data_IF_827177595941
#
_entry.id   IF_827177595941
#
_cell.length_a   1.000
_cell.length_b   1.000
_cell.length_c   1.000
_cell.angle_alpha   90.00
_cell.angle_beta   90.00
_cell.angle_gamma   90.00
#
_symmetry.space_group_name_H-M   'P 1'
#
loop_
_entity.id
_entity.type
_entity.pdbx_description
1 polymer ?
#
# COMPACT_ATOMS: atom_id res chain seq x y z
N UNK A 1 55.80 12.40 -1.06
CA UNK A 1 55.21 10.68 -0.68
C UNK A 1 54.87 10.36 0.70
N UNK A 2 55.63 10.28 1.93
CA UNK A 2 55.01 9.97 2.83
C UNK A 2 53.55 10.33 3.13
N UNK A 3 52.75 11.29 2.62
CA UNK A 3 51.58 12.23 3.19
C UNK A 3 50.18 11.09 2.78
N UNK A 4 50.63 11.25 1.09
CA UNK A 4 50.06 10.47 0.54
C UNK A 4 49.65 9.29 0.71
N UNK A 5 50.93 7.93 1.00
CA UNK A 5 50.70 6.77 2.15
C UNK A 5 50.04 6.71 3.14
N UNK A 6 50.05 8.12 4.01
CA UNK A 6 49.21 8.09 4.78
C UNK A 6 47.12 8.45 4.88
N UNK A 7 47.25 9.04 3.64
CA UNK A 7 45.72 9.15 3.11
C UNK A 7 45.20 7.77 2.80
N UNK A 8 46.42 6.94 2.00
CA UNK A 8 45.91 5.40 1.57
C UNK A 8 45.36 4.78 2.63
N UNK A 9 46.51 5.07 3.72
CA UNK A 9 46.07 3.86 4.68
C UNK A 9 44.70 4.37 5.55
N UNK A 10 44.72 5.64 5.43
CA UNK A 10 43.57 6.29 5.88
C UNK A 10 41.96 5.50 5.73
N UNK A 11 41.92 6.11 4.05
CA UNK A 11 41.03 5.26 3.47
C UNK A 11 40.95 3.90 3.80
N UNK A 12 42.10 2.78 3.85
CA UNK A 12 41.91 1.29 4.09
C UNK A 12 41.17 1.19 5.11
N UNK A 13 41.81 1.67 6.26
CA UNK A 13 41.35 1.44 7.80
C UNK A 13 39.35 2.34 7.53
N UNK A 14 39.05 3.24 7.07
CA UNK A 14 37.40 3.87 6.80
C UNK A 14 36.73 2.57 5.80
N UNK A 15 37.36 2.27 4.59
CA UNK A 15 36.65 1.11 4.21
C UNK A 15 36.61 0.06 4.69
N UNK A 16 37.93 -0.63 5.32
CA UNK A 16 37.53 -1.95 6.82
C UNK A 16 36.43 -1.47 7.63
N UNK A 17 36.46 -0.40 8.29
CA UNK A 17 34.94 0.04 9.53
C UNK A 17 33.79 -0.10 8.65
N UNK A 18 33.59 0.34 7.36
CA UNK A 18 32.66 0.41 6.66
C UNK A 18 32.05 -1.07 6.39
N UNK A 19 33.06 -1.92 6.21
CA UNK A 19 32.60 -3.42 5.58
C UNK A 19 31.74 -4.05 7.11
N UNK A 20 33.41 -3.89 8.16
CA UNK A 20 32.61 -4.83 9.32
C UNK A 20 31.26 -4.06 9.77
N UNK A 21 31.01 -3.01 10.01
CA UNK A 21 29.58 -2.56 10.65
C UNK A 21 28.62 -2.88 9.19
N UNK A 22 29.04 -2.81 8.12
CA UNK A 22 27.94 -3.45 7.53
C UNK A 22 27.49 -4.95 7.42
N UNK A 23 28.83 -5.50 7.83
CA UNK A 23 28.55 -7.14 8.14
C UNK A 23 28.42 -7.24 9.38
N UNK A 24 28.36 -6.40 10.34
CA UNK A 24 27.67 -6.87 11.68
C UNK A 24 25.81 -6.15 11.58
N UNK A 25 25.37 -5.40 10.61
CA UNK A 25 24.36 -4.69 10.25
C UNK A 25 23.47 -5.94 9.73
N UNK A 26 24.27 -6.81 8.73
CA UNK A 26 23.75 -7.56 7.84
C UNK A 26 23.07 -8.97 8.72
N UNK A 27 24.66 -9.35 9.72
CA UNK A 27 24.17 -10.40 10.52
C UNK A 27 23.31 -10.49 11.23
N UNK A 28 23.11 -9.45 11.82
CA UNK A 28 21.90 -9.23 13.02
C UNK A 28 20.86 -8.74 12.04
N UNK A 29 20.59 -8.73 11.21
CA UNK A 29 18.97 -8.61 10.46
C UNK A 29 18.58 -9.83 10.17
N UNK A 30 19.52 -10.86 9.63
CA UNK A 30 19.37 -12.30 9.16
C UNK A 30 19.18 -13.18 10.14
N UNK A 31 19.49 -12.78 12.07
CA UNK A 31 19.66 -13.14 13.28
C UNK A 31 17.90 -13.19 13.55
N UNK A 32 17.39 -11.52 13.49
CA UNK A 32 16.55 -10.83 13.63
C UNK A 32 15.30 -11.63 12.65
N UNK A 33 15.48 -11.72 11.61
CA UNK A 33 14.52 -12.50 10.54
C UNK A 33 14.19 -13.39 10.89
N UNK A 34 15.30 -14.27 11.21
CA UNK A 34 15.00 -15.98 11.74
C UNK A 34 14.31 -15.85 12.94
N UNK A 35 14.45 -15.17 14.01
CA UNK A 35 13.10 -14.94 15.01
C UNK A 35 12.09 -14.74 14.86
N UNK A 36 12.30 -13.62 14.26
CA UNK A 36 10.79 -12.97 13.76
C UNK A 36 9.83 -13.69 13.06
N UNK A 37 10.23 -14.57 12.67
CA UNK A 37 10.03 -16.39 11.41
C UNK A 37 8.78 -16.77 12.17
N UNK A 38 9.00 -17.10 13.70
CA UNK A 38 8.38 -17.98 14.98
C UNK A 38 6.82 -16.94 14.99
N UNK A 39 7.31 -15.54 14.39
CA UNK A 39 6.01 -14.49 14.89
C UNK A 39 4.82 -14.21 13.86
N UNK A 40 5.58 -15.05 12.43
CA UNK A 40 4.39 -14.85 11.30
C UNK A 40 3.39 -16.09 11.32
N UNK A 41 2.54 -15.33 11.80
CA UNK A 41 1.21 -16.19 11.39
C UNK A 41 0.40 -16.06 10.36
N UNK A 42 0.26 -16.44 8.89
CA UNK A 42 -0.49 -16.55 7.99
C UNK A 42 -2.50 -15.86 8.47
N UNK A 43 -2.31 -14.94 7.79
CA UNK A 43 -4.21 -14.47 7.82
C UNK A 43 -4.34 -13.93 6.50
N UNK A 44 -6.19 -14.90 6.64
CA UNK A 44 -6.41 -15.33 4.79
C UNK A 44 -6.17 -16.83 4.39
N UNK A 45 -6.43 -17.00 3.07
CA UNK A 45 -6.61 -18.21 2.04
C UNK A 45 -5.63 -17.95 0.84
N UNK A 46 -4.81 -18.95 1.13
CA UNK A 46 -3.69 -18.44 -0.17
C UNK A 46 -4.78 -19.41 -1.55
N UNK A 47 -4.36 -18.68 -2.56
CA UNK A 47 -5.34 -18.82 -3.90
C UNK A 47 -4.27 -18.76 -5.29
N UNK A 48 -4.31 -19.59 -6.21
CA UNK A 48 -3.24 -19.58 -6.79
C UNK A 48 -3.55 -18.88 -8.39
N UNK A 49 -2.64 -17.36 -8.73
CA UNK A 49 -2.88 -16.96 -9.73
C UNK A 49 -1.91 -16.92 -10.47
N UNK A 50 -1.70 -17.14 -11.85
CA UNK A 50 -1.01 -17.35 -13.02
C UNK A 50 0.61 -18.15 -12.37
N UNK A 51 0.50 -18.85 -11.77
CA UNK A 51 1.78 -19.97 -11.19
C UNK A 51 1.90 -19.31 -9.48
N UNK A 52 1.45 -18.45 -9.21
CA UNK A 52 1.79 -17.61 -7.74
C UNK A 52 0.74 -17.82 -6.71
N UNK A 53 1.11 -18.00 -5.51
CA UNK A 53 0.43 -17.77 -4.43
C UNK A 53 -0.09 -16.32 -3.83
N UNK A 54 -1.12 -15.60 -4.27
CA UNK A 54 -2.00 -14.58 -3.76
C UNK A 54 -2.85 -14.90 -2.34
N UNK A 55 -2.39 -13.79 -1.55
CA UNK A 55 -3.21 -14.24 -0.13
C UNK A 55 -4.45 -13.48 0.17
N UNK A 56 -5.76 -13.96 0.03
CA UNK A 56 -7.07 -13.25 -0.15
C UNK A 56 -7.52 -13.17 1.78
N UNK A 57 -8.06 -12.09 2.28
CA UNK A 57 -8.49 -12.28 3.72
C UNK A 57 -10.20 -11.92 2.76
N UNK A 58 -10.87 -12.63 3.85
CA UNK A 58 -12.24 -12.25 4.14
C UNK A 58 -12.82 -12.41 5.35
N UNK A 59 -13.61 -10.81 5.54
CA UNK A 59 -14.28 -11.25 7.02
C UNK A 59 -15.77 -10.44 6.40
N UNK A 60 -16.46 -10.40 7.75
CA UNK A 60 -17.94 -9.74 7.46
C UNK A 60 -18.93 -10.66 6.54
N UNK A 61 -20.05 -10.17 6.60
CA UNK A 61 -21.12 -10.95 5.64
C UNK A 61 -22.41 -9.90 5.51
N UNK A 62 -22.10 -8.74 4.91
CA UNK A 62 -22.86 -8.22 4.53
C UNK A 62 -23.14 -8.04 3.20
N UNK A 63 -23.88 -8.05 2.50
CA UNK A 63 -24.36 -8.33 0.45
C UNK A 63 -23.55 -7.57 -0.21
N UNK A 64 -23.01 -6.13 0.59
CA UNK A 64 -22.44 -5.43 -0.54
C UNK A 64 -21.00 -5.81 -0.31
N UNK A 65 -20.18 -5.95 -1.12
CA UNK A 65 -18.62 -6.40 -1.35
C UNK A 65 -17.70 -5.51 -1.19
N UNK A 66 -16.82 -5.17 -0.23
CA UNK A 66 -16.23 -3.78 -0.53
C UNK A 66 -14.84 -4.79 -0.82
N UNK A 67 -13.57 -4.28 -1.83
CA UNK A 67 -12.73 -4.74 -1.78
C UNK A 67 -11.51 -3.67 -2.12
N UNK A 68 -10.74 -4.13 -0.57
CA UNK A 68 -9.55 -2.62 0.20
C UNK A 68 -8.40 -2.86 -1.17
N UNK A 69 -7.73 -1.94 -1.67
CA UNK A 69 -7.02 -1.97 -2.07
C UNK A 69 -5.72 -1.13 -1.51
N UNK A 70 -4.63 -1.81 -1.13
CA UNK A 70 -3.63 -0.96 -0.63
C UNK A 70 -2.71 -0.25 -0.93
N UNK A 71 -2.05 0.85 -0.36
CA UNK A 71 -1.46 1.82 -1.02
C UNK A 71 0.15 0.68 -1.35
N UNK A 72 0.84 2.08 -2.16
CA UNK A 72 2.51 1.40 -2.68
C UNK A 72 3.38 0.94 -1.32
N UNK A 73 3.80 -0.11 -1.41
CA UNK A 73 4.77 -0.03 0.03
C UNK A 73 4.13 -0.17 1.00
N UNK A 74 3.30 -1.16 0.97
CA UNK A 74 2.26 -1.02 2.77
C UNK A 74 2.47 -3.03 2.95
N UNK A 75 3.36 -3.18 3.68
CA UNK A 75 4.08 -4.40 3.72
C UNK A 75 3.03 -5.54 4.42
N UNK A 76 2.07 -5.54 4.82
CA UNK A 76 0.91 -6.27 5.86
C UNK A 76 -0.78 -5.46 5.40
N UNK A 77 -0.66 -5.32 4.40
CA UNK A 77 -2.26 -4.91 4.35
C UNK A 77 -3.32 -5.32 4.72
N UNK A 78 -3.56 -6.62 5.30
CA UNK A 78 -4.40 -6.99 5.94
C UNK A 78 -4.76 -6.62 7.69
N UNK A 79 -3.15 -6.22 8.18
CA UNK A 79 -3.21 -5.65 9.12
C UNK A 79 -3.61 -3.67 9.24
N UNK A 80 -2.91 -3.69 8.03
CA UNK A 80 -2.38 -1.92 7.89
C UNK A 80 -4.33 -1.57 7.89
N UNK A 81 -5.61 -2.47 7.69
CA UNK A 81 -6.89 -1.59 7.51
C UNK A 81 -7.62 -2.49 8.23
N UNK A 82 -6.92 -3.17 9.53
CA UNK A 82 -7.33 -3.47 10.66
C UNK A 82 -8.40 -3.04 11.54
N UNK A 83 -8.15 -1.23 11.66
CA UNK A 83 -9.08 -0.87 12.21
C UNK A 83 -10.29 -0.10 11.15
N UNK A 84 -10.04 0.11 9.97
CA UNK A 84 -11.49 0.24 9.27
C UNK A 84 -12.41 -1.11 8.97
N UNK A 85 -11.46 -2.02 8.87
CA UNK A 85 -12.30 -3.52 8.92
C UNK A 85 -12.95 -3.77 9.64
N UNK A 86 -12.46 -3.59 11.12
CA UNK A 86 -13.20 -3.64 12.41
C UNK A 86 -14.23 -3.06 12.26
N UNK A 87 -14.77 -1.64 11.74
CA UNK A 87 -15.82 -0.89 12.00
C UNK A 87 -16.64 -1.31 10.71
N UNK A 88 -16.05 -1.49 9.55
CA UNK A 88 -17.13 -2.11 8.17
C UNK A 88 -17.45 -3.79 8.51
N UNK A 89 -17.25 -4.56 9.05
CA UNK A 89 -17.25 -5.72 9.19
C UNK A 89 -18.65 -6.21 9.56
N UNK A 90 -19.81 -5.59 10.52
CA UNK A 90 -21.01 -5.30 11.02
C UNK A 90 -21.86 -5.55 9.99
N UNK A 91 -21.10 -4.77 8.70
CA UNK A 91 -22.45 -4.57 7.89
C UNK A 91 -21.91 -4.76 6.17
N UNK A 92 -20.91 -5.22 5.92
CA UNK A 92 -20.03 -5.30 4.70
C UNK A 92 -19.19 -6.96 4.50
N UNK A 93 -19.33 -7.70 3.07
CA UNK A 93 -18.31 -8.13 3.27
C UNK A 93 -17.25 -7.90 2.60
N UNK A 94 -15.77 -7.99 3.27
CA UNK A 94 -14.83 -6.94 2.96
C UNK A 94 -14.13 -8.05 2.35
N UNK A 95 -13.07 -7.68 1.45
CA UNK A 95 -12.15 -8.88 0.93
C UNK A 95 -10.51 -7.95 1.20
N UNK A 96 -9.80 -8.38 1.03
CA UNK A 96 -7.96 -8.10 1.32
C UNK A 96 -7.52 -8.93 0.05
N UNK A 97 -6.58 -8.20 -1.06
CA UNK A 97 -5.85 -9.44 -1.70
C UNK A 97 -4.39 -8.59 -1.40
N UNK A 98 -4.09 -9.31 -1.12
CA UNK A 98 -2.16 -9.36 -0.81
C UNK A 98 -1.56 -9.22 -1.97
N UNK A 99 -1.43 -8.02 -2.79
CA UNK A 99 -0.83 -8.30 -4.52
C UNK A 99 1.02 -8.99 -4.21
N UNK A 100 1.22 -9.66 -5.32
CA UNK A 100 2.61 -9.74 -5.05
C UNK A 100 3.32 -9.14 -4.41
N UNK A 101 4.04 -9.57 -3.49
CA UNK A 101 5.37 -8.87 -2.74
C UNK A 101 4.76 -8.54 -1.96
N UNK A 102 3.22 -8.11 -1.56
CA UNK A 102 2.92 -7.95 -0.14
C UNK A 102 2.45 -8.96 0.86
N UNK A 103 2.13 -8.61 2.30
CA UNK A 103 2.18 -9.55 3.65
C UNK A 103 2.39 -11.22 3.33
N UNK A 104 1.38 -12.13 2.75
CA UNK A 104 1.49 -13.54 3.24
C UNK A 104 2.00 -14.09 1.26
N UNK A 105 1.45 -13.11 0.23
CA UNK A 105 1.56 -13.28 -1.07
C UNK A 105 2.96 -13.96 -1.40
N UNK A 106 3.29 -14.31 -2.47
CA UNK A 106 4.39 -14.45 -2.93
C UNK A 106 4.66 -13.52 -3.49
N UNK A 107 6.44 -13.46 -3.74
CA UNK A 107 7.72 -12.11 -4.57
C UNK A 107 7.47 -12.98 -5.85
N UNK A 108 7.50 -11.87 -6.62
CA UNK A 108 8.53 -12.56 -8.16
C UNK A 108 8.60 -10.72 -9.10
N UNK A 109 9.26 -11.03 -10.11
CA UNK A 109 9.23 -10.01 -10.83
C UNK A 109 8.29 -10.05 -11.91
N UNK A 110 7.28 -9.84 -11.74
CA UNK A 110 5.57 -10.15 -13.02
C UNK A 110 6.01 -8.19 -12.97
N UNK A 111 5.16 -8.15 -14.32
CA UNK A 111 4.80 -6.40 -14.55
C UNK A 111 4.08 -6.09 -13.85
N UNK A 112 4.24 -5.17 -13.28
CA UNK A 112 3.76 -3.82 -12.17
C UNK A 112 2.62 -2.59 -13.25
N UNK A 113 2.49 -3.06 -14.39
CA UNK A 113 1.53 -2.48 -14.94
C UNK A 113 -0.17 -2.31 -13.99
N UNK A 114 -0.92 -1.39 -14.41
CA UNK A 114 -2.22 -1.75 -14.18
C UNK A 114 -3.18 -2.79 -14.75
N UNK A 115 -3.37 -2.98 -15.95
CA UNK A 115 -3.43 -3.79 -16.32
C UNK A 115 -3.32 -5.58 -15.87
N UNK A 116 -1.86 -5.61 -15.82
CA UNK A 116 -1.62 -6.42 -14.92
C UNK A 116 -2.05 -6.98 -13.52
N UNK A 117 -1.99 -6.23 -12.93
CA UNK A 117 -2.33 -5.91 -11.39
C UNK A 117 -3.65 -6.13 -10.83
N UNK A 118 -4.95 -5.38 -12.04
CA UNK A 118 -5.52 -5.56 -12.18
C UNK A 118 -6.27 -6.82 -12.18
N UNK A 119 -5.64 -7.50 -13.39
CA UNK A 119 -5.99 -8.88 -13.82
C UNK A 119 -6.11 -9.64 -12.69
N UNK A 120 -4.66 -10.18 -12.06
CA UNK A 120 -4.06 -10.74 -10.63
C UNK A 120 -5.23 -10.99 -9.81
N UNK A 121 -5.79 -9.39 -9.39
CA UNK A 121 -6.43 -9.16 -8.51
C UNK A 121 -8.07 -9.59 -8.40
N UNK A 122 -8.54 -9.32 -10.03
CA UNK A 122 -9.82 -10.02 -10.21
C UNK A 122 -9.65 -11.47 -10.46
N UNK A 123 -8.72 -12.51 -10.72
CA UNK A 123 -8.28 -13.44 -10.88
C UNK A 123 -8.38 -14.01 -9.62
N UNK A 124 -7.83 -13.92 -8.62
CA UNK A 124 -7.92 -13.77 -6.73
C UNK A 124 -9.21 -13.86 -6.09
N UNK A 125 -9.95 -12.89 -6.79
CA UNK A 125 -11.39 -12.70 -6.26
C UNK A 125 -12.14 -13.84 -7.02
N UNK A 126 -12.11 -13.97 -8.09
CA UNK A 126 -12.50 -15.42 -9.02
C UNK A 126 -12.45 -16.41 -8.41
N UNK A 127 -11.16 -16.47 -8.16
CA UNK A 127 -10.49 -18.08 -7.90
C UNK A 127 -11.16 -17.92 -5.92
N UNK A 128 -11.68 -17.41 -5.33
CA UNK A 128 -11.99 -17.40 -4.09
C UNK A 128 -13.69 -17.33 -4.00
N UNK A 129 -13.92 -17.54 -4.99
CA UNK A 129 -15.58 -17.37 -5.36
C UNK A 129 -16.26 -16.13 -5.09
N UNK A 130 -15.62 -14.70 -5.02
CA UNK A 130 -16.16 -13.96 -4.74
C UNK A 130 -16.81 -13.06 -6.05
N UNK A 131 -17.90 -12.62 -6.10
CA UNK A 131 -18.01 -12.24 -7.35
C UNK A 131 -19.01 -10.47 -7.13
N UNK A 132 -18.46 -9.57 -7.99
CA UNK A 132 -19.56 -8.32 -8.33
C UNK A 132 -20.46 -7.76 -8.32
N UNK A 133 -21.03 -6.44 -8.63
CA UNK A 133 -20.30 -5.77 -8.26
C UNK A 133 -19.72 -4.86 -7.20
N UNK A 134 -18.31 -4.55 -7.04
CA UNK A 134 -17.62 -4.07 -5.71
C UNK A 134 -17.76 -3.00 -5.74
N UNK A 135 -17.62 -2.35 -3.97
CA UNK A 135 -17.15 -1.05 -4.05
C UNK A 135 -15.33 -1.39 -4.15
N UNK A 136 -15.11 -0.63 -4.75
CA UNK A 136 -13.20 -0.43 -4.23
C UNK A 136 -12.75 0.82 -3.47
N UNK A 137 -12.25 0.26 -2.16
CA UNK A 137 -11.64 1.01 -1.28
C UNK A 137 -10.09 1.46 -1.35
N UNK A 138 -9.84 2.44 -1.72
CA UNK A 138 -8.36 2.64 -2.46
C UNK A 138 -7.68 3.50 -1.33
N UNK A 139 -6.59 2.88 -1.25
CA UNK A 139 -5.73 3.80 -0.18
C UNK A 139 -4.32 4.30 -1.14
N UNK A 140 -3.67 5.41 -1.28
CA UNK A 140 -2.78 6.34 -1.60
C UNK A 140 -2.65 5.82 -3.15
N UNK A 141 -1.66 5.35 -3.42
CA UNK A 141 -1.29 4.79 -4.92
C UNK A 141 -2.36 3.68 -5.63
N UNK A 142 -2.99 2.89 -4.86
CA UNK A 142 -4.39 1.89 -4.78
C UNK A 142 -5.45 2.99 -5.84
N UNK A 143 -5.33 4.04 -5.68
CA UNK A 143 -6.18 4.87 -6.39
C UNK A 143 -6.33 4.78 -8.06
N UNK A 144 -4.72 4.73 -8.51
CA UNK A 144 -4.72 4.42 -9.80
C UNK A 144 -5.40 3.05 -9.97
N UNK A 145 -5.04 2.11 -9.47
CA UNK A 145 -5.99 0.56 -9.74
C UNK A 145 -7.31 0.86 -9.69
N UNK A 146 -7.98 1.30 -8.80
CA UNK A 146 -9.25 1.39 -8.95
C UNK A 146 -9.95 2.51 -9.93
N UNK A 147 -9.57 3.24 -10.47
CA UNK A 147 -9.93 4.50 -11.12
C UNK A 147 -9.71 3.19 -12.78
N UNK A 148 -8.32 2.95 -12.84
CA UNK A 148 -8.13 2.10 -14.12
C UNK A 148 -9.28 0.91 -13.98
N UNK A 149 -9.55 0.09 -12.81
CA UNK A 149 -10.44 -1.35 -12.72
C UNK A 149 -11.95 -0.39 -13.18
N UNK A 150 -12.39 0.65 -12.97
CA UNK A 150 -13.71 1.55 -13.25
C UNK A 150 -13.53 1.54 -14.45
N UNK A 151 -12.87 1.92 -15.13
CA UNK A 151 -12.52 2.50 -16.52
C UNK A 151 -12.70 1.61 -17.21
N UNK A 152 -11.94 0.00 -17.37
CA UNK A 152 -12.04 -0.76 -17.74
C UNK A 152 -13.00 -1.64 -18.25
N UNK A 153 -13.56 -1.71 -16.97
CA UNK A 153 -14.33 -2.95 -16.15
C UNK A 153 -15.83 -2.01 -15.48
N UNK A 154 -16.35 -0.96 -16.28
CA UNK A 154 -17.37 -0.30 -15.50
C UNK A 154 -18.50 -1.51 -14.66
N UNK A 155 -18.84 -2.45 -15.48
CA UNK A 155 -19.79 -3.50 -15.06
C UNK A 155 -19.23 -3.93 -13.53
N UNK A 156 -18.40 -4.43 -13.07
CA UNK A 156 -17.81 -4.89 -12.09
C UNK A 156 -17.77 -4.40 -10.55
N UNK A 157 -17.35 -2.62 -10.91
CA UNK A 157 -17.52 -1.89 -10.26
C UNK A 157 -18.70 -1.16 -9.61
N UNK A 158 -19.08 -0.86 -8.58
CA UNK A 158 -20.58 0.05 -8.05
C UNK A 158 -20.19 1.10 -7.67
N UNK A 159 -19.15 1.48 -6.85
CA UNK A 159 -18.24 2.73 -5.91
C UNK A 159 -16.88 2.38 -5.81
N UNK A 160 -16.61 3.99 -6.12
CA UNK A 160 -15.53 4.25 -5.40
C UNK A 160 -15.03 4.67 -3.98
N UNK A 161 -14.22 4.32 -3.17
CA UNK A 161 -14.04 5.34 -1.95
C UNK A 161 -12.54 5.41 -2.29
N UNK A 162 -12.12 6.74 -1.61
CA UNK A 162 -10.84 6.66 -1.67
C UNK A 162 -9.90 7.50 -0.61
N UNK A 163 -9.16 6.40 0.19
CA UNK A 163 -8.75 6.91 1.13
C UNK A 163 -7.38 7.49 0.87
N UNK A 164 -7.45 9.30 1.09
CA UNK A 164 -6.20 9.78 0.68
C UNK A 164 -5.70 8.91 -0.39
N UNK A 165 -6.64 9.04 -1.46
CA UNK A 165 -5.71 8.16 -2.66
C UNK A 165 -4.95 8.99 -3.73
N UNK A 166 -3.85 8.52 -3.90
CA UNK A 166 -3.09 9.46 -5.14
C UNK A 166 -4.11 10.03 -6.11
N UNK A 167 -4.24 11.21 -6.61
CA UNK A 167 -4.64 12.01 -7.88
C UNK A 167 -3.63 11.54 -8.98
N UNK A 168 -3.92 10.89 -10.06
CA UNK A 168 -3.17 10.89 -11.06
C UNK A 168 -1.78 11.93 -11.31
N UNK A 169 -2.63 12.96 -11.54
CA UNK A 169 -1.61 14.30 -11.71
C UNK A 169 -0.63 14.35 -10.51
N UNK A 170 -0.57 14.07 -9.83
CA UNK A 170 0.47 14.13 -8.41
C UNK A 170 1.64 13.14 -8.95
N UNK A 171 1.66 12.00 -9.91
CA UNK A 171 2.95 11.90 -10.31
C UNK A 171 3.41 12.35 -11.33
N UNK A 172 2.63 13.54 -11.71
CA UNK A 172 3.88 14.04 -12.98
C UNK A 172 5.07 14.97 -12.02
N UNK A 173 4.78 15.50 -10.60
CA UNK A 173 6.13 16.10 -9.83
C UNK A 173 6.62 14.79 -9.00
N UNK A 174 5.90 13.59 -9.08
CA UNK A 174 6.72 12.80 -7.99
C UNK A 174 6.85 11.89 -9.06
N UNK A 175 8.83 11.60 -9.11
CA UNK A 175 9.40 10.34 -9.97
C UNK A 175 10.40 10.00 -9.07
N UNK A 176 10.42 8.79 -8.78
CA UNK A 176 11.14 7.76 -8.05
C UNK A 176 12.01 7.32 -9.02
N UNK A 177 13.24 7.31 -9.17
CA UNK A 177 14.27 7.14 -10.30
C UNK A 177 14.24 5.92 -9.64
N UNK A 178 14.67 5.17 -10.99
CA UNK A 178 15.11 3.24 -10.57
C UNK A 178 16.00 3.29 -9.83
N UNK A 179 17.29 4.19 -10.02
CA UNK A 179 18.44 4.02 -9.02
C UNK A 179 17.81 4.34 -7.47
N UNK A 180 16.99 5.07 -6.73
CA UNK A 180 16.82 5.12 -5.66
C UNK A 180 16.01 4.22 -4.81
N UNK A 181 15.16 3.33 -6.12
CA UNK A 181 14.96 2.27 -5.85
C UNK A 181 15.91 0.85 -5.14
N UNK A 182 16.62 0.87 -6.88
CA UNK A 182 17.49 -0.20 -6.06
C UNK A 182 18.48 -0.11 -4.69
N UNK A 183 18.99 1.28 -4.76
CA UNK A 183 19.39 1.65 -3.27
C UNK A 183 19.16 1.56 -2.26
N UNK A 184 17.55 1.84 -2.23
CA UNK A 184 16.48 1.43 -1.19
C UNK A 184 16.62 -0.09 -0.68
N UNK A 185 16.54 -0.87 -1.59
CA UNK A 185 16.21 -2.54 -2.10
C UNK A 185 17.58 -2.96 -1.38
N UNK A 186 18.90 -2.91 -1.62
CA UNK A 186 19.66 -2.98 -1.02
C UNK A 186 20.39 -2.42 0.23
N UNK A 187 19.85 -1.14 0.85
CA UNK A 187 20.08 -0.91 2.07
C UNK A 187 19.32 -1.26 2.95
N UNK A 188 17.82 -2.11 2.22
CA UNK A 188 16.88 -2.90 3.66
C UNK A 188 17.43 -4.29 3.55
N UNK A 189 17.59 -4.67 2.65
CA UNK A 189 18.29 -6.01 2.36
C UNK A 189 19.51 -6.13 3.38
N UNK A 190 20.60 -5.38 3.54
CA UNK A 190 21.79 -5.46 4.13
C UNK A 190 20.98 -5.25 5.63
N UNK A 191 19.82 -4.59 5.85
CA UNK A 191 19.38 -4.04 7.31
C UNK A 191 19.60 -2.86 8.17
N UNK A 192 19.84 -2.23 7.16
CA UNK A 192 19.72 -0.78 7.77
C UNK A 192 18.53 -0.15 7.56
N UNK A 193 17.57 -0.65 7.32
CA UNK A 193 15.70 -0.27 7.53
C UNK A 193 15.63 -0.07 8.83
N UNK A 194 15.87 -1.39 9.63
CA UNK A 194 15.66 -1.42 11.23
C UNK A 194 16.39 -0.53 11.87
N UNK A 195 17.44 0.42 11.62
CA UNK A 195 18.09 1.76 12.15
C UNK A 195 17.56 2.74 11.59
N UNK A 196 17.16 3.11 10.58
CA UNK A 196 16.74 4.42 9.55
C UNK A 196 15.47 4.45 9.52
N UNK A 197 14.76 3.29 9.51
CA UNK A 197 13.43 3.59 9.12
C UNK A 197 12.47 2.29 9.97
N UNK A 198 12.39 2.63 11.30
CA UNK A 198 11.57 1.86 12.56
C UNK A 198 10.41 1.23 11.80
N UNK A 199 9.68 0.16 12.24
CA UNK A 199 8.09 -0.03 11.16
C UNK A 199 7.27 1.17 12.45
N UNK A 200 8.06 1.10 13.56
CA UNK A 200 6.59 2.13 14.83
C UNK A 200 6.76 3.44 13.54
N UNK A 201 7.22 4.34 13.72
CA UNK A 201 7.32 5.20 12.94
C UNK A 201 7.08 5.51 11.31
N UNK A 202 6.83 3.68 10.30
CA UNK A 202 6.33 3.80 9.32
C UNK A 202 5.40 3.04 9.07
N UNK A 203 4.45 2.74 9.82
CA UNK A 203 3.31 1.91 10.09
C UNK A 203 1.90 2.61 11.31
N UNK A 204 1.20 3.21 10.81
CA UNK A 204 0.44 3.75 11.62
C UNK A 204 -0.69 2.78 12.28
N UNK A 205 -0.65 2.11 12.46
CA UNK A 205 -1.59 0.94 12.12
C UNK A 205 -0.56 0.13 13.33
N UNK A 206 0.35 0.45 13.50
CA UNK A 206 1.20 -0.56 14.98
C UNK A 206 0.42 0.50 15.99
N UNK A 207 0.00 1.78 15.92
CA UNK A 207 -0.40 2.64 17.07
C UNK A 207 -1.46 2.90 17.17
N UNK A 208 -2.53 1.79 15.80
CA UNK A 208 -4.02 2.20 16.18
C UNK A 208 -4.76 2.41 17.21
N UNK A 209 -4.12 1.33 18.06
CA UNK A 209 -4.98 0.37 19.38
C UNK A 209 -5.54 -0.76 18.78
N UNK A 210 -6.08 -1.11 17.30
CA UNK A 210 -6.92 -2.31 17.02
C UNK A 210 -5.73 -3.39 17.11
N UNK A 211 -4.78 -3.20 16.69
CA UNK A 211 -3.87 -4.60 16.51
C UNK A 211 -3.86 -5.31 18.10
N UNK A 212 -3.86 -6.36 18.27
CA UNK A 212 -3.62 -7.19 19.12
C UNK A 212 -1.70 -7.65 19.53
N UNK A 213 -1.06 -7.96 20.36
CA UNK A 213 -0.04 -8.11 20.82
C UNK A 213 0.53 -9.47 19.48
N UNK A 214 0.12 -10.03 18.99
CA UNK A 214 0.69 -11.04 18.20
C UNK A 214 0.43 -10.31 16.87
N UNK A 215 -0.71 -9.50 16.16
CA UNK A 215 -0.78 -8.94 15.07
C UNK A 215 0.36 -8.33 15.35
N UNK A 216 1.03 -7.24 16.56
CA UNK A 216 1.82 -6.40 16.44
C UNK A 216 3.11 -7.21 15.99
N UNK A 217 3.30 -8.19 16.61
CA UNK A 217 4.49 -8.80 16.62
C UNK A 217 4.30 -9.47 15.17
N UNK A 218 3.45 -10.23 14.35
CA UNK A 218 3.17 -10.23 13.18
C UNK A 218 3.34 -9.22 11.61
N UNK A 219 2.81 -8.07 12.14
CA UNK A 219 3.07 -7.03 11.53
C UNK A 219 5.05 -6.77 11.29
N UNK A 220 5.57 -6.45 12.53
CA UNK A 220 6.49 -6.30 12.53
C UNK A 220 7.51 -6.91 11.38
N UNK A 221 7.61 -8.24 12.00
CA UNK A 221 7.75 -9.21 11.22
C UNK A 221 7.88 -9.45 9.43
N UNK A 222 6.50 -8.86 9.09
CA UNK A 222 6.51 -8.86 7.83
C UNK A 222 7.24 -7.37 7.15
N UNK A 223 6.93 -6.24 8.33
CA UNK A 223 7.50 -4.82 7.87
C UNK A 223 9.02 -5.66 7.40
N UNK A 224 9.73 -5.66 8.10
CA UNK A 224 11.38 -6.36 7.75
C UNK A 224 11.42 -6.69 7.01
N UNK A 225 10.24 -7.91 6.65
CA UNK A 225 10.92 -9.37 5.90
C UNK A 225 10.18 -8.89 4.33
N UNK A 226 9.39 -7.44 4.09
CA UNK A 226 8.64 -7.24 2.90
C UNK A 226 9.06 -5.92 2.13
N UNK A 227 9.89 -5.06 3.57
CA UNK A 227 9.87 -3.63 2.99
C UNK A 227 10.83 -3.69 1.57
N UNK A 228 10.14 -2.84 0.53
CA UNK A 228 10.74 -3.63 -0.90
C UNK A 228 10.82 -4.23 -1.58
N UNK A 229 9.96 -5.10 -1.98
CA UNK A 229 10.65 -6.88 -2.02
C UNK A 229 10.41 -5.85 -3.72
N UNK A 230 10.60 -7.67 -4.31
CA UNK A 230 11.35 -7.14 -6.37
C UNK A 230 9.48 -6.56 -6.41
N UNK A 231 8.57 -6.85 -6.26
CA UNK A 231 7.38 -6.36 -7.08
C UNK A 231 6.94 -5.39 -6.19
N UNK A 232 7.10 -4.82 -5.74
CA UNK A 232 7.02 -3.19 -4.63
C UNK A 232 7.75 -2.71 -5.24
N UNK A 233 9.21 -2.56 -5.71
CA UNK A 233 10.14 -1.99 -6.27
C UNK A 233 9.43 -1.66 -8.02
N UNK A 234 8.85 -2.39 -8.63
CA UNK A 234 8.52 -2.40 -9.62
C UNK A 234 7.02 -1.44 -9.62
N UNK A 235 6.48 -1.62 -8.75
CA UNK A 235 5.30 -1.02 -8.72
C UNK A 235 5.72 0.56 -8.55
N UNK A 236 6.67 0.60 -8.06
CA UNK A 236 6.83 2.13 -7.82
C UNK A 236 7.42 2.91 -8.70
N UNK A 237 8.19 1.65 -9.81
CA UNK A 237 9.19 2.66 -11.08
C UNK A 237 7.86 2.81 -11.86
N UNK A 238 6.75 1.80 -11.96
CA UNK A 238 5.62 2.09 -12.88
C UNK A 238 5.01 2.79 -12.70
N UNK A 239 5.10 3.86 -11.40
CA UNK A 239 3.41 4.52 -11.04
C UNK A 239 3.63 5.69 -11.53
N UNK A 240 4.40 6.55 -12.19
CA UNK A 240 4.00 7.77 -13.24
C UNK A 240 3.91 7.19 -14.20
N UNK A 241 3.74 5.69 -14.96
CA UNK A 241 3.38 5.14 -16.59
C UNK A 241 1.69 4.66 -15.91
N UNK A 242 1.83 4.21 -14.78
CA UNK A 242 0.39 4.05 -14.23
C UNK A 242 -0.66 4.94 -14.11
N UNK A 243 0.40 6.70 -13.95
CA UNK A 243 -0.43 6.97 -13.80
C UNK A 243 -1.04 7.85 -14.98
N UNK A 244 -0.43 8.02 -16.09
CA UNK A 244 -0.62 8.63 -17.30
C UNK A 244 -1.70 7.90 -17.39
N UNK A 245 -1.65 6.20 -17.41
CA UNK A 245 -2.84 5.53 -18.22
C UNK A 245 -4.06 5.51 -17.76
N UNK A 246 -4.31 5.99 -16.52
CA UNK A 246 -5.42 6.46 -16.13
C UNK A 246 -5.74 8.23 -16.75
N UNK A 247 -5.14 8.94 -16.72
CA UNK A 247 -5.26 10.04 -17.46
C UNK A 247 -5.48 10.14 -19.05
N UNK A 248 -5.00 9.39 -19.52
CA UNK A 248 -5.35 8.77 -21.44
C UNK A 248 -6.66 8.33 -20.87
N UNK A 249 -7.72 8.37 -20.33
CA UNK A 249 -9.45 7.99 -20.26
C UNK A 249 -10.00 8.70 -19.74
N UNK A 250 -11.59 8.99 -19.74
CA UNK A 250 -12.30 9.48 -18.96
C UNK A 250 -12.31 9.11 -17.22
N UNK A 251 -12.07 9.92 -16.69
CA UNK A 251 -13.15 9.17 -14.76
C UNK A 251 -14.25 8.60 -15.14
N UNK A 252 -14.13 7.62 -14.28
CA UNK A 252 -15.29 6.58 -14.28
C UNK A 252 -16.73 7.10 -14.12
N UNK A 253 -17.69 6.26 -14.49
CA UNK A 253 -18.94 7.33 -14.09
C UNK A 253 -19.42 6.83 -12.82
N UNK A 254 -18.88 5.88 -11.90
CA UNK A 254 -19.59 5.16 -10.90
C UNK A 254 -19.42 6.36 -9.71
N UNK A 255 -20.17 6.37 -8.70
CA UNK A 255 -20.72 7.30 -7.59
C UNK A 255 -18.74 7.30 -7.21
N UNK A 256 -18.32 8.08 -6.66
CA UNK A 256 -17.00 8.17 -6.03
C UNK A 256 -17.17 9.07 -4.58
N UNK A 257 -16.24 8.58 -3.17
CA UNK A 257 -16.45 9.38 -2.45
C UNK A 257 -14.95 9.59 -2.06
N UNK A 258 -14.24 10.74 -2.10
CA UNK A 258 -12.76 11.12 -1.34
C UNK A 258 -12.67 11.31 0.07
N UNK A 259 -11.97 10.74 0.74
CA UNK A 259 -11.62 11.42 2.06
C UNK A 259 -10.28 11.73 1.27
N UNK A 260 -9.86 12.82 2.00
CA UNK A 260 -8.51 14.00 1.79
C UNK A 260 -8.02 14.07 2.71
N UNK A 261 -6.68 13.57 3.22
CA UNK A 261 -5.79 14.26 4.40
C UNK A 261 -5.76 15.54 4.60
N UNK A 262 -4.38 15.84 5.59
CA UNK A 262 -3.76 16.70 5.70
C UNK A 262 -2.38 17.01 4.98
N UNK A 263 -2.20 15.99 3.99
CA UNK A 263 -1.19 15.97 3.47
C UNK A 263 0.00 15.20 4.20
N UNK A 264 0.04 15.23 5.63
CA UNK A 264 1.01 14.96 6.38
C UNK A 264 1.21 13.67 5.87
N UNK A 265 2.47 13.09 5.87
CA UNK A 265 3.27 11.67 5.17
C UNK A 265 3.58 11.98 3.84
N UNK A 266 3.23 12.63 3.16
CA UNK A 266 2.90 12.99 1.67
C UNK A 266 4.03 13.89 1.43
N UNK A 267 4.60 14.19 -0.23
CA UNK A 267 5.71 15.33 -0.70
C UNK A 267 4.84 16.53 -0.73
N UNK A 268 3.07 16.57 -0.38
CA UNK A 268 2.48 17.93 -0.73
C UNK A 268 2.20 18.40 0.62
N UNK A 269 2.31 20.22 0.35
CA UNK A 269 1.29 20.68 1.40
C UNK A 269 -0.74 20.56 1.54
N UNK A 270 -0.65 20.45 2.37
CA UNK A 270 -2.44 20.23 3.05
C UNK A 270 -3.03 20.97 1.95
N UNK A 271 -2.85 21.97 1.40
CA UNK A 271 -3.82 23.06 0.44
C UNK A 271 -3.82 22.44 -0.90
N UNK A 272 -2.29 22.64 -1.82
CA UNK A 272 -2.26 21.74 -2.95
C UNK A 272 -2.60 20.34 -2.95
N UNK A 273 -2.34 19.52 -1.49
CA UNK A 273 -3.35 18.50 -1.69
C UNK A 273 -4.55 17.84 -1.75
N UNK A 274 -5.31 19.08 -1.27
CA UNK A 274 -6.43 19.05 -1.33
C UNK A 274 -7.00 19.74 -2.61
N UNK A 275 -6.58 21.02 -3.57
CA UNK A 275 -6.94 21.74 -4.45
C UNK A 275 -6.48 20.39 -5.62
N UNK A 276 -5.62 19.89 -5.94
CA UNK A 276 -5.42 18.40 -6.59
C UNK A 276 -6.43 18.01 -6.47
N UNK A 277 -7.17 17.24 -5.42
CA UNK A 277 -8.74 16.35 -5.36
C UNK A 277 -10.16 17.49 -5.87
N UNK A 278 -9.81 18.56 -5.49
CA UNK A 278 -10.81 18.99 -6.08
C UNK A 278 -10.65 19.54 -7.47
N UNK A 279 -9.73 19.69 -8.15
CA UNK A 279 -9.38 19.94 -10.02
C UNK A 279 -9.32 18.69 -10.04
N UNK A 280 -9.18 17.16 -9.45
CA UNK A 280 -9.51 16.46 -10.26
C UNK A 280 -10.97 15.91 -10.05
N UNK A 281 -11.77 15.82 -8.90
CA UNK A 281 -12.92 15.19 -8.94
C UNK A 281 -14.07 16.21 -8.63
N UNK A 282 -13.34 17.49 -8.03
CA UNK A 282 -15.08 18.44 -7.96
C UNK A 282 -15.52 18.62 -8.80
N UNK A 283 -15.57 19.05 -10.47
CA UNK A 283 -16.62 18.86 -11.02
C UNK A 283 -17.48 17.27 -11.35
N UNK A 284 -17.11 16.20 -10.97
CA UNK A 284 -17.78 15.18 -11.55
C UNK A 284 -18.99 15.09 -10.30
N UNK A 285 -20.27 14.86 -11.16
CA UNK A 285 -21.42 15.21 -10.84
C UNK A 285 -21.49 14.08 -9.21
N UNK A 286 -21.13 12.77 -9.97
CA UNK A 286 -21.41 11.76 -8.47
C UNK A 286 -20.23 11.65 -7.42
N UNK A 287 -19.21 12.64 -7.57
CA UNK A 287 -17.84 12.69 -6.83
C UNK A 287 -18.44 12.94 -5.24
N UNK A 288 -17.95 13.09 -4.18
CA UNK A 288 -17.86 13.89 -2.71
C UNK A 288 -17.07 13.68 -2.14
N UNK A 289 -16.36 14.83 -1.91
CA UNK A 289 -14.81 15.04 -1.08
C UNK A 289 -15.22 15.17 0.06
N UNK A 290 -14.83 14.49 1.00
CA UNK A 290 -14.62 15.02 2.69
C UNK A 290 -12.94 15.27 2.99
N UNK A 291 -12.51 16.57 3.55
CA UNK A 291 -11.58 16.36 4.20
C UNK A 291 -11.35 16.09 5.43
N UNK A 292 -10.53 15.31 6.00
CA UNK A 292 -10.05 15.09 6.78
C UNK A 292 -8.91 15.89 7.84
N UNK A 293 -8.97 16.02 9.03
CA UNK A 293 -7.43 17.15 9.26
C UNK A 293 -6.63 15.77 10.42
N UNK A 294 -6.27 14.71 9.56
CA UNK A 294 -4.96 13.87 10.06
C UNK A 294 -4.31 13.37 8.97
N UNK A 295 -3.26 12.66 8.85
CA UNK A 295 -2.46 11.85 8.22
C UNK A 295 -2.80 11.27 7.23
N UNK A 296 -1.74 11.12 6.17
CA UNK A 296 -1.98 9.99 4.83
C UNK A 296 -3.18 9.29 5.30
N UNK A 297 -2.47 7.86 6.14
CA UNK A 297 -3.28 6.71 6.64
C UNK A 297 -4.72 7.34 7.10
N UNK A 298 -5.33 7.59 6.96
CA UNK A 298 -6.82 8.28 7.62
C UNK A 298 -7.53 6.99 8.23
N UNK A 299 -7.20 6.02 7.35
CA UNK A 299 -7.99 4.45 8.17
C UNK A 299 -7.52 4.22 9.10
N UNK A 300 -5.71 4.50 9.61
CA UNK A 300 -6.24 4.40 10.73
C UNK A 300 -6.33 5.23 12.14
N UNK A 301 -6.51 6.55 11.14
CA UNK A 301 -6.35 7.47 12.40
C UNK A 301 -8.11 7.84 12.41
N UNK A 302 -8.96 7.74 11.54
CA UNK A 302 -10.23 8.18 11.54
C UNK A 302 -11.59 7.43 10.91
N UNK A 303 -10.82 5.76 11.68
CA UNK A 303 -11.69 4.45 10.85
C UNK A 303 -13.60 4.99 11.04
N UNK A 304 -13.79 4.87 11.96
CA UNK A 304 -15.26 5.14 12.59
C UNK A 304 -16.10 6.84 11.87
N UNK A 305 -14.90 7.49 11.37
CA UNK A 305 -15.62 8.43 11.11
C UNK A 305 -15.50 8.01 9.53
N UNK A 306 -14.63 7.27 8.77
CA UNK A 306 -14.82 6.99 7.60
C UNK A 306 -15.89 5.64 7.18
N UNK A 307 -15.85 4.77 8.22
CA UNK A 307 -16.79 3.85 8.05
C UNK A 307 -18.53 4.23 8.21
N UNK A 308 -18.95 5.32 8.72
CA UNK A 308 -19.83 5.74 9.04
C UNK A 308 -20.17 6.84 7.83
N UNK A 309 -19.09 7.20 6.75
CA UNK A 309 -19.58 8.06 6.11
C UNK A 309 -19.02 6.96 4.82
N UNK A 310 -19.28 5.83 4.68
CA UNK A 310 -18.86 4.81 3.48
C UNK A 310 -20.92 4.25 3.76
N UNK A 311 -21.07 4.11 4.59
CA UNK A 311 -22.45 3.69 5.20
C UNK A 311 -23.54 4.78 4.60
N UNK A 312 -23.52 6.17 5.21
CA UNK A 312 -24.47 7.02 4.12
C UNK A 312 -24.31 7.23 3.00
N UNK A 313 -22.62 7.13 2.11
CA UNK A 313 -22.91 7.27 0.96
C UNK A 313 -23.44 5.83 -0.15
N UNK A 314 -23.08 4.87 0.41
CA UNK A 314 -23.60 3.65 -0.39
C UNK A 314 -25.14 3.52 -0.07
N UNK A 315 -25.39 3.85 1.04
CA UNK A 315 -26.99 3.87 1.23
C UNK A 315 -28.00 5.06 -0.15
N UNK A 316 -27.25 6.68 -0.13
CA UNK A 316 -27.70 7.47 -1.25
C UNK A 316 -27.25 6.77 -2.84
N UNK A 317 -26.40 5.87 -2.92
CA UNK A 317 -26.35 5.49 -4.21
C UNK A 317 -26.79 3.87 -4.46
N UNK A 318 -27.48 3.92 -4.04
CA UNK A 318 -28.49 2.47 -3.92
C UNK A 318 -29.13 2.32 -5.44
#
# INVERSE_FOLDING_TARGET
MRFWRGIRKLLVYVLLAIVLVTLGVYLNHRLALSREANDLSPIGDRVEVEGKQLNVYVTGSGSKTLVLLAGGGTTSPILDFKALTTQLAPDYRIVIIERLGYGFSDDGDSPRDLETVNRQTRQALQASGIQGPYVLVAHSMAGLEALYWAQEHPAEVSAIVGLDMAMPQSYDKVKVPTFVVTVGQMLLELGYGRFLYPAEKAAPALESGYLTQAEIANYKALFYKRALTTAIGNELEMSASNAKQVLDKPLPSVPILLYVSNASGTSFSSEAWYQMAQDSFGQVPNATIKRLDVGHYVHDYAPEEIAAGIGEFLKANN
#
